data_IF_860753616082
#
_entry.id   IF_860753616082
#
_cell.length_a   1.000
_cell.length_b   1.000
_cell.length_c   1.000
_cell.angle_alpha   90.00
_cell.angle_beta   90.00
_cell.angle_gamma   90.00
#
_symmetry.space_group_name_H-M   'P 1'
#
loop_
_entity.id
_entity.type
_entity.pdbx_description
1 polymer ?
#
# COMPACT_ATOMS: atom_id res chain seq x y z
N UNK A 1 38.06 17.89 9.89
CA UNK A 1 37.58 19.16 10.67
C UNK A 1 36.43 18.70 11.59
N UNK A 2 37.25 19.39 13.17
CA UNK A 2 36.20 18.77 14.16
C UNK A 2 35.06 19.71 14.07
N UNK A 3 33.68 19.22 14.30
CA UNK A 3 32.75 19.56 14.49
C UNK A 3 32.53 20.09 15.89
N UNK A 4 32.71 21.41 16.22
CA UNK A 4 32.40 22.02 17.74
C UNK A 4 31.02 21.64 17.40
N UNK A 5 30.57 20.82 18.51
CA UNK A 5 29.34 21.29 18.90
C UNK A 5 28.90 22.25 19.62
N UNK A 6 28.25 23.46 19.22
CA UNK A 6 27.88 24.19 20.37
C UNK A 6 27.26 23.97 21.41
N UNK A 7 27.98 23.66 22.77
CA UNK A 7 27.07 23.21 23.94
C UNK A 7 26.83 24.69 24.69
N UNK A 8 25.63 25.63 24.72
CA UNK A 8 25.16 26.80 25.64
C UNK A 8 24.65 25.72 26.87
N UNK A 9 24.78 26.00 27.78
CA UNK A 9 24.15 25.48 29.17
C UNK A 9 23.40 26.80 29.39
N UNK A 10 22.10 26.45 29.46
CA UNK A 10 21.16 27.52 30.36
C UNK A 10 20.41 26.95 31.11
N UNK A 11 19.83 28.14 32.27
CA UNK A 11 19.21 28.14 33.14
C UNK A 11 17.73 28.13 32.83
N UNK A 12 17.27 26.72 32.98
CA UNK A 12 15.82 26.44 32.40
C UNK A 12 14.89 26.74 33.71
N UNK A 13 13.52 27.34 33.70
CA UNK A 13 12.78 27.36 34.89
C UNK A 13 11.04 26.79 34.04
N UNK A 14 11.00 26.19 35.28
CA UNK A 14 9.79 25.49 35.13
C UNK A 14 8.50 26.44 35.95
N UNK A 15 7.93 27.05 34.53
CA UNK A 15 7.00 28.30 35.11
C UNK A 15 5.53 27.85 36.17
N UNK A 16 5.32 26.36 36.42
CA UNK A 16 4.51 25.88 37.38
C UNK A 16 4.95 25.43 38.09
N UNK A 17 6.47 24.86 38.23
CA UNK A 17 6.51 24.28 39.79
C UNK A 17 7.57 25.25 40.77
N UNK A 18 8.33 26.24 39.95
CA UNK A 18 9.23 27.27 40.12
C UNK A 18 10.39 26.37 39.67
N UNK A 19 10.76 25.03 39.46
CA UNK A 19 11.79 24.04 39.68
C UNK A 19 12.49 24.46 38.85
N UNK A 20 14.32 25.37 39.15
CA UNK A 20 15.17 25.53 38.33
C UNK A 20 16.29 24.27 38.03
N UNK A 21 16.89 24.34 36.74
CA UNK A 21 17.68 23.14 36.08
C UNK A 21 18.22 23.78 35.38
N UNK A 22 19.90 23.13 35.64
CA UNK A 22 20.80 23.96 33.97
C UNK A 22 20.80 22.42 33.24
N UNK A 23 19.71 22.91 32.04
CA UNK A 23 19.92 22.52 30.69
C UNK A 23 21.13 22.63 30.03
N UNK A 24 21.42 21.66 29.48
CA UNK A 24 22.35 21.48 28.03
C UNK A 24 21.58 21.56 26.83
N UNK A 25 21.71 23.06 26.24
CA UNK A 25 20.67 23.18 24.89
C UNK A 25 22.15 22.22 23.64
N UNK A 26 21.27 21.73 23.53
CA UNK A 26 21.91 20.60 22.22
C UNK A 26 21.65 21.57 21.27
N UNK A 27 22.01 22.05 19.88
CA UNK A 27 21.07 22.21 18.61
C UNK A 27 22.19 21.10 17.70
N UNK A 28 20.56 19.97 18.01
CA UNK A 28 21.02 18.35 17.35
C UNK A 28 20.34 18.70 15.71
N UNK A 29 21.41 19.68 14.70
CA UNK A 29 21.70 19.39 13.79
C UNK A 29 21.62 18.05 13.30
N UNK A 30 20.45 17.18 13.04
CA UNK A 30 20.29 16.68 12.50
C UNK A 30 20.26 16.44 10.71
N UNK A 31 21.91 16.28 10.74
CA UNK A 31 22.50 15.85 9.28
C UNK A 31 22.29 14.14 9.11
N UNK A 32 20.98 13.85 9.03
CA UNK A 32 20.85 12.92 7.69
C UNK A 32 19.56 13.34 7.17
N UNK A 33 19.55 14.22 6.57
CA UNK A 33 18.00 14.81 5.55
C UNK A 33 17.77 14.01 4.81
N UNK A 34 16.77 12.86 4.85
CA UNK A 34 16.08 12.35 3.30
C UNK A 34 16.80 11.40 3.42
N UNK A 35 16.36 10.06 4.53
CA UNK A 35 16.93 9.00 4.37
C UNK A 35 15.64 8.14 4.60
N UNK A 36 15.81 6.66 3.93
CA UNK A 36 14.49 5.71 4.04
C UNK A 36 15.02 4.49 5.63
N UNK A 37 14.09 4.34 6.44
CA UNK A 37 14.51 3.49 7.52
C UNK A 37 13.99 2.08 6.59
N UNK A 38 14.63 1.07 6.95
CA UNK A 38 14.33 0.08 6.29
C UNK A 38 14.29 -0.85 7.31
N UNK A 39 13.07 -2.21 7.85
CA UNK A 39 13.76 -3.18 8.59
C UNK A 39 13.81 -4.19 8.10
N UNK A 40 14.73 -4.65 8.07
CA UNK A 40 15.76 -6.12 7.23
C UNK A 40 15.49 -7.22 7.34
N UNK A 41 14.21 -7.44 8.71
CA UNK A 41 13.88 -9.10 8.75
C UNK A 41 12.57 -9.20 8.34
N UNK A 42 12.25 -7.90 7.92
CA UNK A 42 10.62 -7.37 6.97
C UNK A 42 10.61 -8.03 6.03
N UNK A 43 11.96 -6.89 5.03
CA UNK A 43 12.10 -6.97 3.92
C UNK A 43 12.78 -8.38 2.65
N UNK A 44 13.74 -8.87 3.89
CA UNK A 44 14.04 -10.00 3.64
C UNK A 44 12.90 -11.39 3.49
N UNK A 45 12.51 -11.08 4.12
CA UNK A 45 11.05 -12.24 4.00
C UNK A 45 10.12 -12.10 2.75
N UNK A 46 10.20 -10.64 2.09
CA UNK A 46 9.36 -10.25 0.96
C UNK A 46 10.18 -10.49 -0.30
N UNK A 47 11.53 -10.57 0.28
CA UNK A 47 12.30 -11.28 -1.09
C UNK A 47 12.75 -12.99 -1.17
N UNK A 48 12.29 -13.34 -0.45
CA UNK A 48 12.48 -14.67 -0.54
C UNK A 48 11.84 -15.28 -1.35
N UNK A 49 10.22 -14.40 -1.62
CA UNK A 49 9.22 -15.34 -1.72
C UNK A 49 9.10 -14.69 -3.54
N UNK A 50 10.03 -13.42 -3.80
CA UNK A 50 10.28 -12.98 -5.26
C UNK A 50 11.69 -13.05 -5.58
N UNK A 51 11.33 -14.27 -7.09
CA UNK A 51 12.49 -13.76 -8.27
C UNK A 51 13.37 -13.06 -8.86
N UNK A 52 13.94 -12.82 -9.64
CA UNK A 52 15.13 -11.66 -9.83
C UNK A 52 13.93 -10.66 -11.31
N UNK A 53 13.02 -10.89 -12.01
CA UNK A 53 12.34 -10.18 -12.49
C UNK A 53 11.55 -9.18 -11.89
N UNK A 54 10.92 -9.55 -10.66
CA UNK A 54 9.66 -9.38 -9.55
C UNK A 54 10.61 -8.62 -8.98
N UNK A 55 11.76 -8.19 -8.57
CA UNK A 55 12.44 -6.92 -7.67
C UNK A 55 12.82 -5.74 -8.69
N UNK A 56 12.73 -5.83 -9.88
CA UNK A 56 12.83 -4.63 -10.68
C UNK A 56 11.40 -3.87 -10.28
N UNK A 57 10.15 -4.60 -10.12
CA UNK A 57 8.50 -4.12 -9.61
C UNK A 57 8.96 -3.43 -8.58
N UNK A 58 9.78 -4.11 -7.45
CA UNK A 58 9.70 -3.64 -5.86
C UNK A 58 10.37 -2.66 -6.23
N UNK A 59 11.52 -2.57 -6.99
CA UNK A 59 12.45 -1.40 -6.98
C UNK A 59 11.17 0.01 -7.51
N UNK A 60 10.36 -0.02 -8.67
CA UNK A 60 9.47 0.81 -9.22
C UNK A 60 8.72 1.47 -8.42
N UNK A 61 8.11 0.10 -7.51
CA UNK A 61 7.14 0.77 -6.52
C UNK A 61 8.09 1.58 -5.51
N UNK A 62 9.08 1.23 -4.96
CA UNK A 62 9.99 2.44 -3.91
C UNK A 62 10.36 3.58 -4.63
N UNK A 63 10.87 3.67 -5.68
CA UNK A 63 11.14 5.01 -6.05
C UNK A 63 9.90 5.96 -6.59
N UNK A 64 9.27 5.43 -6.86
CA UNK A 64 7.67 6.05 -7.55
C UNK A 64 6.53 6.28 -6.48
N UNK A 65 7.28 6.23 -5.04
CA UNK A 65 6.33 5.69 -3.88
C UNK A 65 6.21 7.36 -3.09
N UNK A 66 4.76 8.07 -2.72
CA UNK A 66 5.02 9.29 -1.74
C UNK A 66 5.48 9.03 -0.47
N UNK A 67 6.60 9.76 -0.21
CA UNK A 67 7.35 9.57 0.47
C UNK A 67 6.25 9.92 2.30
N UNK A 68 5.21 10.82 1.55
CA UNK A 68 4.72 11.22 2.89
C UNK A 68 3.63 10.26 3.40
N UNK A 69 2.91 9.81 2.74
CA UNK A 69 2.15 8.54 2.66
C UNK A 69 2.22 7.06 2.51
N UNK A 70 3.33 7.09 1.84
CA UNK A 70 3.92 5.44 1.67
C UNK A 70 3.13 4.62 0.59
N UNK A 71 2.59 5.75 0.02
CA UNK A 71 1.63 5.46 -1.44
C UNK A 71 2.09 5.59 -2.69
N UNK A 72 1.65 4.65 -3.84
CA UNK A 72 1.95 4.89 -5.25
C UNK A 72 0.96 4.71 -5.87
N UNK A 73 0.40 5.94 -7.11
CA UNK A 73 -1.00 5.64 -7.84
C UNK A 73 -0.23 5.75 -9.00
N UNK A 74 -0.73 3.88 -9.38
CA UNK A 74 -0.15 4.04 -11.02
C UNK A 74 -0.50 2.47 -11.62
N UNK A 75 -0.83 2.71 -12.67
CA UNK A 75 -1.74 1.45 -12.95
C UNK A 75 -0.52 0.19 -13.39
N UNK A 76 -1.16 -1.02 -13.39
CA UNK A 76 -0.45 -2.02 -13.54
C UNK A 76 0.13 -2.36 -15.16
N UNK A 77 -0.71 -1.80 -16.04
CA UNK A 77 -0.35 -1.69 -17.65
C UNK A 77 0.85 -0.58 -17.49
N UNK A 78 0.86 0.63 -17.15
CA UNK A 78 2.04 1.53 -16.77
C UNK A 78 3.08 0.64 -16.11
N UNK A 79 2.94 0.22 -15.21
CA UNK A 79 4.45 -0.70 -14.72
C UNK A 79 5.42 -1.75 -16.04
N UNK A 80 4.50 -2.29 -16.13
CA UNK A 80 4.77 -3.31 -17.71
C UNK A 80 5.41 -2.79 -18.37
N UNK A 81 4.61 -1.65 -18.95
CA UNK A 81 5.32 -0.60 -20.08
C UNK A 81 6.91 0.13 -19.33
N UNK A 82 6.37 0.50 -18.49
CA UNK A 82 8.18 1.09 -18.38
C UNK A 82 9.23 0.34 -17.81
N UNK A 83 8.68 -0.62 -17.10
CA UNK A 83 9.93 -2.00 -17.30
C UNK A 83 10.05 -2.88 -18.15
N UNK A 84 9.42 -2.86 -19.42
CA UNK A 84 9.40 -4.04 -20.72
C UNK A 84 8.84 -5.28 -20.31
N UNK A 85 8.18 -5.55 -18.90
CA UNK A 85 7.61 -6.92 -18.44
C UNK A 85 6.16 -7.02 -18.89
N UNK A 86 6.13 -8.60 -18.97
CA UNK A 86 4.52 -8.53 -19.05
C UNK A 86 3.61 -8.33 -17.94
N UNK A 87 2.46 -7.85 -18.11
CA UNK A 87 0.81 -7.53 -17.62
C UNK A 87 1.04 -8.86 -16.40
N UNK A 88 1.02 -9.81 -17.07
CA UNK A 88 0.69 -11.16 -16.50
C UNK A 88 1.89 -11.38 -15.38
N UNK A 89 3.04 -11.20 -15.49
CA UNK A 89 4.22 -10.64 -14.37
C UNK A 89 4.09 -9.95 -13.44
N UNK A 90 3.68 -9.01 -14.06
CA UNK A 90 3.12 -7.03 -13.03
C UNK A 90 2.27 -7.76 -11.86
N UNK A 91 0.97 -8.26 -12.51
CA UNK A 91 -0.30 -8.89 -11.73
C UNK A 91 0.12 -9.88 -10.55
N UNK A 92 0.76 -10.97 -11.41
CA UNK A 92 1.33 -11.96 -10.12
C UNK A 92 2.35 -11.84 -8.98
N UNK A 93 3.28 -10.70 -9.54
CA UNK A 93 3.98 -9.95 -8.36
C UNK A 93 3.58 -8.97 -7.37
N UNK A 94 2.51 -8.40 -7.98
CA UNK A 94 1.12 -7.54 -6.86
C UNK A 94 0.45 -8.48 -6.03
N UNK A 95 -0.01 -9.36 -6.52
CA UNK A 95 -0.65 -10.31 -5.50
C UNK A 95 -0.01 -11.14 -4.48
N UNK A 96 1.74 -11.33 -5.03
CA UNK A 96 2.45 -11.77 -3.87
C UNK A 96 2.59 -10.86 -2.82
N UNK A 97 3.13 -9.59 -3.33
CA UNK A 97 3.44 -8.27 -2.46
C UNK A 97 2.79 -8.08 -1.74
N UNK A 98 1.00 -8.45 -1.89
CA UNK A 98 -0.13 -8.06 -1.02
C UNK A 98 -0.40 -9.54 -0.59
N UNK A 99 -0.37 -10.58 -0.76
CA UNK A 99 -0.30 -11.65 0.05
C UNK A 99 0.78 -11.57 1.24
N UNK A 100 1.89 -10.97 0.67
CA UNK A 100 3.29 -10.75 1.72
C UNK A 100 3.09 -9.80 2.61
N UNK A 101 1.67 -9.07 2.55
CA UNK A 101 1.62 -7.67 3.38
C UNK A 101 2.51 -6.59 3.19
N UNK A 102 3.01 -6.60 2.00
CA UNK A 102 4.59 -5.96 1.53
C UNK A 102 3.63 -4.03 1.02
N UNK A 103 2.53 -4.83 0.31
CA UNK A 103 1.40 -3.97 -0.01
C UNK A 103 0.15 -3.84 0.53
N UNK A 104 -0.73 -3.22 0.53
CA UNK A 104 -1.93 -3.14 0.75
C UNK A 104 -2.41 -2.05 -0.04
N UNK A 105 -3.71 -2.73 -1.16
CA UNK A 105 -4.18 -2.26 -2.41
C UNK A 105 -5.75 -1.15 -1.77
N UNK A 106 -5.41 0.14 -1.47
CA UNK A 106 -6.47 0.75 -0.95
C UNK A 106 -7.90 0.97 -2.22
N UNK A 107 -7.83 1.34 -3.12
CA UNK A 107 -8.17 1.00 -5.14
C UNK A 107 -7.43 0.99 -6.35
N UNK A 108 -8.22 0.44 -6.56
CA UNK A 108 -7.04 -0.33 -8.23
C UNK A 108 -6.33 0.61 -8.73
N UNK A 109 -5.13 0.17 -8.97
CA UNK A 109 -4.59 1.57 -9.32
C UNK A 109 -3.57 2.53 -8.38
N UNK A 110 -4.34 2.31 -6.74
CA UNK A 110 -3.90 3.09 -6.01
C UNK A 110 -3.37 2.24 -4.80
N UNK A 111 -1.85 1.87 -4.44
CA UNK A 111 -1.29 1.30 -3.20
C UNK A 111 -0.91 1.70 -2.17
N UNK A 112 -0.65 1.09 -1.31
CA UNK A 112 0.18 1.71 -0.06
C UNK A 112 1.00 0.49 0.69
N UNK A 113 2.53 0.97 0.71
CA UNK A 113 3.59 0.16 1.12
C UNK A 113 3.50 0.36 2.43
N UNK A 114 3.84 -1.16 3.20
CA UNK A 114 3.62 -1.40 4.83
C UNK A 114 4.71 -0.46 5.39
N UNK A 115 4.42 0.49 6.30
CA UNK A 115 5.46 1.50 6.59
C UNK A 115 6.13 0.65 7.53
N UNK A 116 6.15 -0.92 7.86
CA UNK A 116 6.54 -1.53 9.25
C UNK A 116 7.61 -1.86 8.11
N UNK A 117 8.00 -2.16 6.41
CA UNK A 117 9.03 -3.02 5.68
C UNK A 117 9.94 -1.27 5.53
N UNK A 118 9.52 -0.02 5.10
CA UNK A 118 9.85 1.05 4.71
C UNK A 118 9.44 2.33 5.01
N UNK A 119 9.91 3.33 5.66
CA UNK A 119 9.25 4.38 5.85
C UNK A 119 10.73 5.39 6.09
N UNK A 120 9.92 7.04 5.55
CA UNK A 120 10.72 7.99 5.34
C UNK A 120 9.72 9.19 6.42
N UNK A 121 10.52 9.65 7.40
CA UNK A 121 10.07 10.99 8.37
C UNK A 121 10.15 10.13 9.73
N UNK A 122 8.99 11.00 10.59
CA UNK A 122 8.97 11.18 11.95
C UNK A 122 8.70 9.50 12.51
N UNK A 123 8.68 9.49 13.66
CA UNK A 123 8.32 7.88 14.45
C UNK A 123 7.00 8.24 14.35
N UNK A 124 6.32 9.13 15.03
CA UNK A 124 4.94 9.52 15.07
C UNK A 124 4.00 9.57 13.85
N UNK A 125 4.66 10.17 12.65
CA UNK A 125 4.13 10.01 11.09
C UNK A 125 4.20 8.67 10.71
N UNK A 126 4.93 7.97 10.99
CA UNK A 126 4.88 6.42 11.02
C UNK A 126 3.81 5.99 11.86
N UNK A 127 3.72 5.68 13.01
CA UNK A 127 2.25 5.25 13.45
C UNK A 127 1.25 5.60 13.37
N UNK A 128 1.07 7.24 13.07
CA UNK A 128 0.02 7.76 12.13
C UNK A 128 -0.41 6.54 10.74
N UNK A 129 0.58 6.68 9.78
CA UNK A 129 0.24 5.75 8.42
C UNK A 129 0.16 4.21 9.18
N UNK A 130 0.96 3.61 10.30
CA UNK A 130 0.74 1.96 10.42
C UNK A 130 -0.63 2.10 11.07
N UNK A 131 -1.38 3.23 11.69
CA UNK A 131 -2.86 2.70 11.98
C UNK A 131 -3.76 2.88 10.67
N UNK A 132 -3.18 3.74 9.81
CA UNK A 132 -4.55 4.29 8.47
C UNK A 132 -4.03 2.43 7.76
N UNK A 133 -3.19 2.08 7.71
CA UNK A 133 -2.52 0.91 7.11
C UNK A 133 -3.47 -0.27 7.45
N UNK A 134 -3.35 -0.61 9.07
CA UNK A 134 -4.19 -1.29 9.38
C UNK A 134 -6.16 -1.07 9.45
N UNK A 135 -6.04 -0.20 9.43
CA UNK A 135 -7.84 -0.08 9.03
C UNK A 135 -7.93 -0.13 7.68
N UNK A 136 -7.26 0.50 6.81
CA UNK A 136 -7.49 0.03 5.31
C UNK A 136 -7.60 -1.67 5.07
N UNK A 137 -6.42 -2.32 6.13
CA UNK A 137 -6.50 -4.12 5.97
C UNK A 137 -8.05 -4.15 6.58
N UNK A 138 -8.73 -3.78 7.44
CA UNK A 138 -9.33 -4.19 8.18
C UNK A 138 -10.90 -4.12 7.69
N UNK A 139 -10.88 -3.11 6.58
CA UNK A 139 -12.38 -2.38 5.98
C UNK A 139 -12.21 -3.90 5.02
N UNK A 140 -11.14 -4.19 4.12
CA UNK A 140 -11.11 -4.88 3.17
C UNK A 140 -11.58 -6.21 3.85
N UNK A 141 -11.25 -6.77 4.62
CA UNK A 141 -11.29 -8.14 5.31
C UNK A 141 -13.01 -7.96 5.52
N UNK A 142 -13.73 -6.84 6.07
CA UNK A 142 -15.30 -6.77 6.25
C UNK A 142 -15.57 -7.13 4.89
N UNK A 143 -15.48 -6.24 3.79
CA UNK A 143 -15.85 -6.18 2.28
C UNK A 143 -15.54 -7.60 1.80
N UNK A 144 -15.14 -8.67 2.36
CA UNK A 144 -15.23 -9.98 1.32
C UNK A 144 -16.11 -11.04 2.08
N UNK A 145 -17.27 -11.34 1.32
CA UNK A 145 -18.49 -12.01 2.11
C UNK A 145 -17.87 -13.26 1.50
N UNK A 146 -18.20 -14.60 2.05
CA UNK A 146 -17.52 -15.93 2.34
C UNK A 146 -18.43 -16.38 0.66
N UNK A 147 -18.06 -16.91 -0.17
CA UNK A 147 -18.23 -17.78 -1.17
C UNK A 147 -17.78 -19.36 -0.72
N UNK A 148 -18.40 -19.38 0.25
CA UNK A 148 -18.53 -20.59 0.60
C UNK A 148 -19.91 -21.13 0.58
N UNK A 149 -20.26 -22.30 -0.17
CA UNK A 149 -21.58 -23.11 -0.70
C UNK A 149 -22.88 -22.48 0.07
N UNK A 150 -23.95 -22.13 -0.46
CA UNK A 150 -25.20 -22.25 -0.25
C UNK A 150 -25.71 -22.73 -1.43
N UNK A 151 -26.16 -23.67 -2.01
CA UNK A 151 -26.69 -24.36 -3.08
C UNK A 151 -27.57 -24.51 -2.59
N UNK A 152 -29.07 -23.16 -2.37
CA UNK A 152 -30.70 -23.35 -2.17
C UNK A 152 -30.93 -24.30 -3.38
N UNK A 153 -31.80 -25.46 -2.78
CA UNK A 153 -32.37 -26.33 -3.33
C UNK A 153 -33.58 -25.71 -3.92
N UNK A 154 -33.78 -26.18 -5.53
CA UNK A 154 -34.68 -26.12 -5.93
C UNK A 154 -35.30 -25.01 -6.74
N UNK A 155 -34.44 -24.03 -7.89
CA UNK A 155 -35.48 -23.87 -8.62
C UNK A 155 -34.68 -23.88 -10.04
N UNK A 156 -35.72 -25.26 -10.96
CA UNK A 156 -35.14 -25.79 -11.80
C UNK A 156 -35.82 -24.54 -12.87
N UNK A 157 -34.82 -23.56 -13.58
CA UNK A 157 -35.09 -22.98 -15.01
C UNK A 157 -34.88 -23.78 -16.38
N UNK A 158 -36.17 -23.55 -16.70
CA UNK A 158 -35.78 -24.36 -18.28
C UNK A 158 -34.68 -23.87 -19.26
N UNK A 159 -34.49 -24.82 -20.20
CA UNK A 159 -33.50 -24.12 -21.54
C UNK A 159 -34.10 -23.15 -22.31
N UNK A 160 -33.59 -22.03 -22.70
CA UNK A 160 -33.64 -20.69 -23.58
C UNK A 160 -33.88 -21.64 -24.85
N UNK A 161 -35.22 -21.78 -25.04
CA UNK A 161 -35.29 -22.66 -26.45
C UNK A 161 -35.22 -21.66 -27.37
N UNK A 162 -34.13 -21.67 -28.78
CA UNK A 162 -34.32 -20.65 -29.52
C UNK A 162 -35.16 -20.06 -30.78
N UNK A 163 -35.09 -18.56 -30.39
CA UNK A 163 -36.04 -17.60 -30.75
C UNK A 163 -35.93 -18.21 -32.57
N UNK A 164 -36.90 -18.55 -33.17
CA UNK A 164 -37.04 -18.68 -34.78
C UNK A 164 -38.16 -17.21 -34.88
N UNK A 165 -37.71 -16.57 -36.19
CA UNK A 165 -38.52 -15.17 -36.39
C UNK A 165 -40.04 -15.16 -36.62
N UNK A 166 -40.32 -14.00 -36.58
CA UNK A 166 -41.69 -13.36 -36.43
C UNK A 166 -42.04 -13.36 -38.03
N UNK A 167 -43.20 -14.62 -38.54
CA UNK A 167 -43.67 -14.24 -39.61
C UNK A 167 -44.89 -13.20 -39.32
N UNK A 168 -45.02 -12.37 -40.15
CA UNK A 168 -45.82 -11.04 -40.25
C UNK A 168 -47.02 -12.01 -41.17
N UNK A 169 -47.79 -12.13 -40.46
CA UNK A 169 -49.65 -12.44 -40.92
C UNK A 169 -50.33 -11.47 -41.68
N UNK A 170 -50.73 -11.65 -42.74
CA UNK A 170 -51.48 -10.50 -43.43
C UNK A 170 -53.00 -10.98 -42.88
N UNK A 171 -53.64 -9.36 -42.90
CA UNK A 171 -55.14 -9.57 -42.70
C UNK A 171 -55.91 -8.30 -43.96
N UNK A 172 -56.17 -8.46 -44.87
CA UNK A 172 -57.26 -7.66 -45.55
C UNK A 172 -57.71 -8.55 -46.67
N UNK A 173 -58.90 -8.75 -46.70
CA UNK A 173 -59.92 -8.50 -47.76
C UNK A 173 -59.88 -8.65 -49.19
N UNK A 174 -60.37 -9.86 -49.49
CA UNK A 174 -61.56 -10.39 -50.45
C UNK A 174 -62.04 -11.56 -50.79
#
# INVERSE_FOLDING_TARGET
MERKIASKIETWVNQDTGEVRQVQEIEVKATDKGFDKVWLGMILAVLDIIGSKKIDVIKYLLENRSRTENTITVSQNKIAKDLGISVRTVNETMQKLESASFIHRIVPGHYRINPAIIWRGSHMGRMAIMAKFSEEKATRASEQPDTEQTTLPGVSIPPRTSQEPLATKGATEY
#
